data_IF_745840543936
#
_entry.id   IF_745840543936
#
_cell.length_a   1.000
_cell.length_b   1.000
_cell.length_c   1.000
_cell.angle_alpha   90.00
_cell.angle_beta   90.00
_cell.angle_gamma   90.00
#
_symmetry.space_group_name_H-M   'P 1'
#
loop_
_entity.id
_entity.type
_entity.pdbx_description
1 polymer ?
#
# COMPACT_ATOMS: atom_id res chain seq x y z
N UNK A 1 -15.95 5.23 16.10
CA UNK A 1 -16.93 5.79 15.66
C UNK A 1 -16.68 6.18 14.13
N UNK A 2 -17.83 6.40 13.40
CA UNK A 2 -18.51 6.78 12.30
C UNK A 2 -17.53 8.20 12.07
N UNK A 3 -16.60 8.57 11.07
CA UNK A 3 -15.97 9.77 10.85
C UNK A 3 -16.49 10.82 9.84
N UNK A 4 -16.01 11.86 9.71
CA UNK A 4 -16.52 13.20 8.80
C UNK A 4 -16.50 12.58 7.31
N UNK A 5 -15.41 11.96 7.27
CA UNK A 5 -15.06 11.77 6.11
C UNK A 5 -15.61 10.61 5.24
N UNK A 6 -16.21 9.75 6.15
CA UNK A 6 -17.00 7.88 6.08
C UNK A 6 -18.45 8.42 5.45
N UNK A 7 -18.96 9.91 6.34
CA UNK A 7 -20.14 9.76 6.25
C UNK A 7 -20.08 10.81 5.03
N UNK A 8 -19.30 11.71 4.23
CA UNK A 8 -19.36 12.43 3.47
C UNK A 8 -18.84 11.71 1.89
N UNK A 9 -18.15 10.70 2.15
CA UNK A 9 -18.09 9.70 1.21
C UNK A 9 -19.91 8.85 0.78
N UNK A 10 -20.34 8.35 2.11
CA UNK A 10 -21.40 7.53 2.17
C UNK A 10 -22.88 9.02 1.48
N UNK A 11 -22.69 10.24 1.44
CA UNK A 11 -23.22 11.05 1.17
C UNK A 11 -23.40 10.94 -0.64
N UNK A 12 -22.01 11.03 -0.80
CA UNK A 12 -21.39 11.64 -2.64
C UNK A 12 -22.12 10.13 -3.12
N UNK A 13 -22.21 8.90 -2.43
CA UNK A 13 -22.82 7.72 -2.87
C UNK A 13 -23.89 7.80 -3.23
N UNK A 14 -24.70 8.74 -2.08
CA UNK A 14 -26.02 9.07 -2.73
C UNK A 14 -26.24 9.70 -3.87
N UNK A 15 -25.65 10.73 -3.87
CA UNK A 15 -25.77 11.56 -5.14
C UNK A 15 -25.65 10.53 -6.30
N UNK A 16 -24.36 10.04 -6.40
CA UNK A 16 -23.95 9.33 -7.26
C UNK A 16 -24.63 8.15 -8.14
N UNK A 17 -25.34 7.26 -7.24
CA UNK A 17 -26.81 6.90 -7.86
C UNK A 17 -27.90 7.27 -8.14
N UNK A 18 -27.90 8.31 -7.33
CA UNK A 18 -29.35 9.43 -8.08
C UNK A 18 -28.92 9.48 -9.31
N UNK A 19 -28.26 10.20 -9.67
CA UNK A 19 -27.72 10.49 -11.28
C UNK A 19 -27.65 9.53 -12.11
N UNK A 20 -27.23 8.28 -11.59
CA UNK A 20 -27.14 7.00 -12.65
C UNK A 20 -29.33 6.34 -12.94
N UNK A 21 -29.54 6.81 -11.71
CA UNK A 21 -31.39 6.81 -11.54
C UNK A 21 -32.06 7.90 -12.38
N UNK A 22 -31.12 8.84 -12.77
CA UNK A 22 -31.44 9.90 -13.59
C UNK A 22 -32.32 11.34 -12.77
N UNK A 23 -32.70 11.31 -11.65
CA UNK A 23 -32.89 12.18 -10.30
C UNK A 23 -31.99 13.37 -10.44
N UNK A 24 -33.50 14.41 -10.94
CA UNK A 24 -32.39 15.92 -11.44
C UNK A 24 -32.04 16.83 -10.43
N UNK A 25 -32.94 16.80 -9.08
CA UNK A 25 -32.68 18.14 -8.27
C UNK A 25 -31.95 17.62 -7.10
N UNK A 26 -32.30 16.17 -6.46
CA UNK A 26 -31.97 15.84 -5.33
C UNK A 26 -30.42 15.51 -4.75
N UNK A 27 -29.32 15.24 -6.62
CA UNK A 27 -28.11 14.89 -6.00
C UNK A 27 -27.24 15.89 -5.57
N UNK A 28 -27.50 17.23 -5.77
CA UNK A 28 -26.92 18.41 -5.41
C UNK A 28 -27.10 18.78 -4.61
N UNK A 29 -28.71 18.15 -3.52
CA UNK A 29 -28.14 18.27 -2.47
C UNK A 29 -27.50 17.71 -1.53
N UNK A 30 -27.30 16.18 -1.79
CA UNK A 30 -26.17 15.20 -1.27
C UNK A 30 -25.19 15.50 -1.18
N UNK A 31 -24.77 16.30 -2.21
CA UNK A 31 -23.04 16.89 -2.52
C UNK A 31 -23.24 17.77 -2.12
N UNK A 32 -23.84 18.36 -2.10
CA UNK A 32 -23.64 20.11 -1.27
C UNK A 32 -22.90 19.79 0.08
N UNK A 33 -24.45 18.59 0.84
CA UNK A 33 -24.35 18.50 2.63
C UNK A 33 -22.80 17.40 2.41
N UNK A 34 -22.14 16.52 1.65
CA UNK A 34 -21.03 15.76 1.63
C UNK A 34 -19.69 17.32 2.02
N UNK A 35 -19.96 18.02 0.42
CA UNK A 35 -18.86 19.29 0.53
C UNK A 35 -18.61 19.38 1.69
N UNK A 36 -19.80 20.01 2.95
CA UNK A 36 -19.96 20.63 3.87
C UNK A 36 -19.67 20.08 4.88
N UNK A 37 -19.97 18.28 4.51
CA UNK A 37 -18.87 17.84 6.23
C UNK A 37 -18.19 17.51 5.95
N UNK A 38 -17.36 17.12 4.80
CA UNK A 38 -15.94 16.99 4.86
C UNK A 38 -14.83 18.04 4.86
N UNK A 39 -15.53 19.42 4.54
CA UNK A 39 -14.27 20.01 5.26
C UNK A 39 -14.81 21.31 6.80
N UNK A 40 -15.76 20.22 7.89
CA UNK A 40 -15.86 20.16 8.80
C UNK A 40 -14.58 20.05 10.02
N UNK A 41 -14.10 21.21 10.23
CA UNK A 41 -12.98 21.09 11.10
C UNK A 41 -12.93 20.44 12.47
N UNK A 42 -14.80 20.40 13.40
CA UNK A 42 -15.17 19.51 14.47
C UNK A 42 -15.93 17.94 13.85
N UNK A 43 -16.02 17.15 14.82
CA UNK A 43 -16.18 16.15 14.74
C UNK A 43 -17.83 16.14 14.63
N UNK A 44 -18.20 15.18 13.37
CA UNK A 44 -19.69 15.12 13.35
C UNK A 44 -20.67 14.65 14.22
N UNK A 45 -20.02 13.90 15.07
CA UNK A 45 -20.85 13.03 16.24
C UNK A 45 -20.86 14.39 17.51
N UNK A 46 -20.22 14.96 17.42
CA UNK A 46 -20.02 16.31 18.36
C UNK A 46 -20.84 17.54 17.90
N UNK A 47 -21.03 17.60 17.14
CA UNK A 47 -22.05 18.63 16.70
C UNK A 47 -23.53 17.91 16.41
N UNK A 48 -23.37 16.50 16.20
CA UNK A 48 -25.13 16.28 16.52
C UNK A 48 -25.00 15.62 18.07
N UNK A 49 -24.45 15.77 18.94
CA UNK A 49 -24.81 15.78 20.23
C UNK A 49 -25.59 17.35 20.88
N UNK A 50 -24.79 18.13 20.52
CA UNK A 50 -25.41 19.35 20.32
C UNK A 50 -27.12 19.62 19.36
N UNK A 51 -27.26 19.12 19.04
CA UNK A 51 -28.24 19.44 17.89
C UNK A 51 -28.10 20.58 16.79
N UNK A 52 -26.79 20.38 16.26
CA UNK A 52 -26.67 21.54 15.70
C UNK A 52 -26.04 20.91 14.33
N UNK A 53 -26.69 20.14 13.84
CA UNK A 53 -26.76 19.35 12.35
C UNK A 53 -26.62 20.17 11.35
N UNK A 54 -28.35 20.89 11.61
CA UNK A 54 -28.77 22.03 10.30
C UNK A 54 -28.23 23.47 10.82
N UNK A 55 -27.00 23.76 10.88
CA UNK A 55 -25.81 24.45 10.81
C UNK A 55 -24.92 24.31 9.82
N UNK A 56 -24.85 23.33 9.76
CA UNK A 56 -23.79 22.69 8.46
C UNK A 56 -24.33 23.30 7.41
N UNK A 57 -23.85 24.23 6.83
CA UNK A 57 -24.57 24.28 5.15
C UNK A 57 -25.00 23.04 4.22
N UNK A 58 -26.04 23.29 3.64
CA UNK A 58 -26.63 22.02 3.05
C UNK A 58 -27.26 21.11 3.47
N UNK A 59 -26.95 20.80 4.92
CA UNK A 59 -28.24 20.07 6.03
C UNK A 59 -29.41 20.53 6.39
N UNK A 60 -30.35 20.19 5.14
CA UNK A 60 -32.24 20.02 5.76
C UNK A 60 -31.99 18.71 6.93
N UNK A 61 -33.80 19.05 7.13
CA UNK A 61 -34.06 17.80 7.79
C UNK A 61 -34.25 16.40 7.43
N UNK A 62 -34.17 16.24 6.21
CA UNK A 62 -33.96 14.98 4.92
C UNK A 62 -32.54 14.49 4.97
N UNK A 63 -31.60 15.10 5.40
CA UNK A 63 -30.30 15.23 5.76
C UNK A 63 -29.49 15.06 7.24
N UNK A 64 -30.19 16.23 7.77
CA UNK A 64 -30.43 15.64 9.39
C UNK A 64 -30.63 14.18 9.82
N UNK A 65 -32.04 13.66 9.52
CA UNK A 65 -32.19 12.17 9.84
C UNK A 65 -31.20 11.27 9.21
N UNK A 66 -30.94 11.58 7.85
CA UNK A 66 -29.68 10.59 7.78
C UNK A 66 -28.43 10.42 8.66
N UNK A 67 -27.79 11.63 8.38
CA UNK A 67 -26.74 11.18 9.32
C UNK A 67 -26.98 10.88 10.42
N UNK A 68 -27.80 11.27 11.58
CA UNK A 68 -28.16 10.32 12.76
C UNK A 68 -28.76 9.28 12.51
N UNK A 69 -28.89 8.67 11.18
CA UNK A 69 -29.25 7.59 11.19
C UNK A 69 -27.58 7.16 10.80
N UNK A 70 -26.82 7.46 10.07
CA UNK A 70 -25.27 6.56 10.14
C UNK A 70 -24.96 6.92 11.21
N UNK A 71 -24.68 7.80 12.19
CA UNK A 71 -23.99 8.26 13.34
C UNK A 71 -24.32 7.25 14.33
N UNK A 72 -25.90 6.56 14.39
CA UNK A 72 -25.75 5.39 14.99
C UNK A 72 -25.84 4.42 14.51
N UNK A 73 -25.71 3.89 13.38
CA UNK A 73 -25.93 2.58 12.81
C UNK A 73 -24.49 2.56 12.31
N UNK A 74 -24.02 2.99 11.79
CA UNK A 74 -22.87 3.15 10.37
C UNK A 74 -23.23 3.24 9.27
N UNK A 75 -24.93 3.48 9.27
CA UNK A 75 -25.24 2.52 7.55
C UNK A 75 -26.35 3.82 7.30
N UNK A 76 -27.04 3.72 5.92
CA UNK A 76 -28.13 4.78 6.02
C UNK A 76 -28.93 3.51 4.82
N UNK A 77 -29.94 3.43 5.14
CA UNK A 77 -30.86 2.29 4.64
C UNK A 77 -31.58 2.76 3.14
N UNK A 78 -31.30 4.10 3.14
CA UNK A 78 -31.47 5.22 1.71
C UNK A 78 -30.62 4.37 0.67
N UNK A 79 -29.18 4.66 0.95
CA UNK A 79 -28.29 4.61 0.54
C UNK A 79 -28.47 2.56 -0.25
N UNK A 80 -28.45 1.51 1.06
CA UNK A 80 -29.23 0.33 0.10
C UNK A 80 -29.86 0.60 -0.32
N UNK A 81 -31.29 0.84 -0.27
CA UNK A 81 -32.44 1.34 -1.61
C UNK A 81 -31.81 1.17 -2.78
N UNK A 82 -31.10 2.35 -2.89
CA UNK A 82 -30.57 3.00 -4.26
C UNK A 82 -29.87 1.97 -4.85
N UNK A 83 -28.79 1.15 -3.91
CA UNK A 83 -28.16 0.20 -4.43
C UNK A 83 -28.70 -1.35 -5.38
N UNK A 84 -29.99 -1.17 -4.91
CA UNK A 84 -30.94 -2.41 -5.27
C UNK A 84 -31.57 -2.22 -6.26
N UNK A 85 -31.80 -1.14 -6.57
CA UNK A 85 -32.32 -0.46 -7.74
C UNK A 85 -31.26 -0.12 -9.61
N UNK A 86 -29.87 -0.45 -8.98
CA UNK A 86 -29.27 0.25 -9.89
C UNK A 86 -28.52 -0.89 -10.04
N UNK A 87 -28.13 -1.54 -11.31
CA UNK A 87 -27.77 -3.23 -11.89
C UNK A 87 -25.87 -3.16 -11.20
N UNK A 88 -25.57 -4.28 -10.65
CA UNK A 88 -24.15 -4.75 -10.59
C UNK A 88 -23.13 -4.18 -11.54
N UNK A 89 -23.61 -4.30 -12.73
CA UNK A 89 -22.60 -3.84 -13.45
C UNK A 89 -22.55 -2.67 -13.63
N UNK A 90 -23.71 -2.11 -13.85
CA UNK A 90 -24.02 -0.49 -14.33
C UNK A 90 -22.96 0.51 -13.15
N UNK A 91 -23.42 -0.04 -11.52
CA UNK A 91 -22.41 -0.14 -10.37
C UNK A 91 -20.95 0.26 -10.88
N UNK A 92 -20.32 -1.06 -11.14
CA UNK A 92 -18.59 -1.50 -11.82
C UNK A 92 -18.43 -0.11 -12.25
N UNK A 93 -19.18 0.18 -13.45
CA UNK A 93 -19.08 1.45 -14.38
C UNK A 93 -18.46 2.44 -13.74
N UNK A 94 -19.42 2.86 -12.99
CA UNK A 94 -19.27 4.01 -11.97
C UNK A 94 -17.87 4.21 -11.42
N UNK A 95 -17.50 3.04 -10.86
CA UNK A 95 -15.70 2.77 -9.90
C UNK A 95 -15.04 3.14 -11.08
N UNK A 96 -14.99 3.03 -12.72
CA UNK A 96 -14.27 2.82 -13.65
C UNK A 96 -13.83 4.38 -13.60
N UNK A 97 -12.12 4.51 -13.62
CA UNK A 97 -11.75 5.73 -13.64
C UNK A 97 -11.76 6.97 -14.34
N UNK A 98 -12.39 7.90 -14.34
CA UNK A 98 -13.03 9.06 -15.09
C UNK A 98 -14.13 8.76 -15.59
N UNK A 99 -14.95 7.77 -15.27
CA UNK A 99 -16.49 7.92 -16.28
C UNK A 99 -17.34 8.40 -14.89
N UNK A 100 -18.34 9.34 -14.72
CA UNK A 100 -19.28 9.92 -14.10
C UNK A 100 -20.36 9.22 -14.14
N UNK A 101 -21.18 9.29 -12.75
CA UNK A 101 -22.29 9.02 -13.06
C UNK A 101 -23.43 9.21 -14.18
N UNK A 102 -23.48 9.92 -14.61
CA UNK A 102 -24.11 10.23 -15.73
C UNK A 102 -23.35 10.20 -17.09
N UNK A 103 -22.57 9.44 -17.21
CA UNK A 103 -21.94 8.69 -18.38
C UNK A 103 -22.41 7.34 -18.23
N UNK A 104 -22.28 6.90 -17.22
CA UNK A 104 -23.05 5.33 -17.19
C UNK A 104 -24.12 5.02 -16.83
N UNK A 105 -24.78 6.53 -16.25
CA UNK A 105 -26.33 6.53 -17.18
C UNK A 105 -26.49 6.35 -17.98
N UNK A 106 -26.09 7.28 -19.42
CA UNK A 106 -26.20 6.95 -20.88
C UNK A 106 -25.66 5.66 -21.29
N UNK A 107 -24.88 5.02 -20.56
CA UNK A 107 -24.39 4.09 -21.05
C UNK A 107 -25.41 2.85 -20.91
N UNK A 108 -26.17 2.80 -20.25
CA UNK A 108 -27.77 2.03 -19.37
C UNK A 108 -28.57 2.45 -19.77
N UNK A 109 -29.16 3.88 -20.59
CA UNK A 109 -30.21 4.25 -20.93
C UNK A 109 -30.29 4.02 -22.58
N UNK A 110 -28.87 4.48 -22.93
CA UNK A 110 -28.83 5.42 -24.31
C UNK A 110 -28.37 3.64 -24.94
N UNK A 111 -27.69 2.97 -24.30
CA UNK A 111 -26.54 1.97 -25.08
C UNK A 111 -27.34 0.55 -24.97
N UNK A 112 -28.32 0.81 -23.51
CA UNK A 112 -28.54 -0.49 -22.65
C UNK A 112 -27.27 -2.06 -22.49
N UNK A 113 -26.25 -1.01 -22.01
CA UNK A 113 -25.03 -1.72 -21.15
C UNK A 113 -25.32 -1.86 -20.11
N UNK A 114 -25.32 -3.03 -19.30
CA UNK A 114 -25.43 -3.36 -17.87
C UNK A 114 -24.14 -4.05 -17.18
N UNK A 115 -23.07 -3.72 -17.86
CA UNK A 115 -21.56 -4.05 -16.71
C UNK A 115 -20.69 -3.59 -18.46
N UNK A 116 -19.34 -3.87 -17.16
CA UNK A 116 -18.01 -3.25 -18.12
C UNK A 116 -17.66 -4.37 -19.39
N UNK A 117 -18.35 -5.35 -19.48
CA UNK A 117 -17.99 -6.11 -20.45
C UNK A 117 -18.57 -6.21 -21.90
N UNK A 118 -20.20 -5.23 -21.74
CA UNK A 118 -20.85 -5.21 -22.70
C UNK A 118 -20.52 -3.98 -23.01
N UNK A 119 -20.01 -2.78 -22.08
CA UNK A 119 -18.78 -1.83 -22.34
C UNK A 119 -18.37 -2.27 -23.46
N UNK A 120 -17.08 -3.17 -22.95
CA UNK A 120 -16.00 -3.07 -24.09
C UNK A 120 -16.61 -3.60 -25.97
N UNK A 121 -17.63 -4.70 -25.48
CA UNK A 121 -18.17 -5.36 -26.87
C UNK A 121 -18.95 -4.12 -27.66
N UNK A 122 -19.32 -2.97 -26.96
CA UNK A 122 -20.08 -1.74 -27.56
C UNK A 122 -18.83 -0.91 -28.14
N UNK A 123 -17.73 -0.55 -27.27
CA UNK A 123 -16.52 0.07 -28.47
C UNK A 123 -15.80 -0.32 -29.12
N UNK A 124 -15.82 -2.19 -29.16
CA UNK A 124 -14.96 -2.62 -30.29
C UNK A 124 -16.10 -2.70 -31.46
N UNK A 125 -17.32 -2.92 -31.48
CA UNK A 125 -18.46 -2.81 -32.47
C UNK A 125 -18.99 -1.06 -32.56
N UNK A 126 -17.84 -0.42 -32.22
CA UNK A 126 -17.93 1.33 -32.94
C UNK A 126 -18.67 1.70 -32.35
N UNK A 127 -19.87 1.57 -31.43
CA UNK A 127 -21.02 1.97 -31.39
C UNK A 127 -20.99 2.85 -30.69
N UNK A 128 -19.83 3.53 -29.98
CA UNK A 128 -20.03 5.25 -29.41
C UNK A 128 -19.02 5.99 -30.25
N UNK A 129 -18.88 5.81 -31.53
CA UNK A 129 -18.30 6.56 -32.67
C UNK A 129 -19.33 7.50 -33.05
N UNK A 130 -19.19 8.81 -32.93
CA UNK A 130 -19.45 9.87 -33.74
C UNK A 130 -20.94 10.40 -32.67
N UNK A 131 -20.91 9.60 -31.32
CA UNK A 131 -22.18 10.00 -30.31
C UNK A 131 -21.87 11.53 -29.71
N UNK A 132 -22.33 12.21 -29.26
CA UNK A 132 -22.43 13.47 -28.34
C UNK A 132 -21.74 13.26 -27.13
N UNK A 133 -20.67 13.89 -27.03
CA UNK A 133 -19.61 13.71 -25.75
C UNK A 133 -18.90 12.34 -25.58
N UNK A 134 -18.65 11.67 -27.01
CA UNK A 134 -17.70 10.69 -26.91
C UNK A 134 -16.57 10.83 -28.21
N UNK A 135 -16.08 11.49 -27.79
CA UNK A 135 -14.74 12.04 -29.03
C UNK A 135 -13.71 11.11 -28.58
N UNK A 136 -12.80 10.73 -29.92
CA UNK A 136 -11.84 9.85 -29.99
C UNK A 136 -10.92 9.83 -28.43
N UNK A 137 -10.67 10.78 -27.75
CA UNK A 137 -10.02 10.92 -26.47
C UNK A 137 -10.51 10.41 -25.50
N UNK A 138 -12.09 10.84 -25.43
CA UNK A 138 -12.96 9.67 -24.34
C UNK A 138 -12.84 8.49 -24.60
N UNK A 139 -12.95 8.11 -25.79
CA UNK A 139 -13.18 6.66 -26.43
C UNK A 139 -12.02 6.00 -25.81
N UNK A 140 -10.72 6.75 -26.06
CA UNK A 140 -9.51 6.08 -25.56
C UNK A 140 -9.13 6.31 -24.54
N UNK A 141 -9.64 6.91 -23.42
CA UNK A 141 -9.37 6.87 -21.96
C UNK A 141 -10.97 6.23 -21.15
N UNK A 142 -12.14 5.70 -22.03
CA UNK A 142 -12.56 4.91 -21.29
C UNK A 142 -12.54 3.24 -21.69
N UNK A 143 -11.79 2.58 -22.62
CA UNK A 143 -10.98 1.98 -23.25
C UNK A 143 -9.62 1.28 -22.49
N UNK A 144 -8.70 2.28 -21.79
CA UNK A 144 -7.89 2.78 -21.16
C UNK A 144 -8.24 2.17 -19.51
N UNK A 145 -9.41 2.59 -18.89
CA UNK A 145 -10.25 2.69 -17.73
C UNK A 145 -10.98 1.51 -17.64
N UNK A 146 -11.34 0.51 -18.87
CA UNK A 146 -11.88 -0.83 -19.14
C UNK A 146 -10.76 -2.10 -19.41
N UNK A 147 -9.51 -1.77 -19.77
CA UNK A 147 -8.25 -2.19 -19.67
C UNK A 147 -7.74 -2.48 -18.34
N UNK A 148 -8.22 -1.10 -17.56
CA UNK A 148 -7.21 -1.55 -16.20
C UNK A 148 -8.27 -2.31 -15.43
N UNK A 149 -9.89 -2.12 -15.63
CA UNK A 149 -10.57 -2.80 -14.64
C UNK A 149 -10.78 -4.52 -14.97
N UNK A 150 -10.90 -4.97 -16.59
CA UNK A 150 -10.47 -6.08 -17.03
C UNK A 150 -9.14 -7.05 -16.78
N UNK A 151 -8.06 -6.26 -16.28
CA UNK A 151 -7.01 -6.37 -15.67
C UNK A 151 -7.07 -7.67 -14.92
N UNK A 152 -8.39 -7.93 -14.19
CA UNK A 152 -9.01 -8.96 -13.39
C UNK A 152 -8.95 -8.23 -12.59
N UNK A 153 -9.80 -9.13 -10.85
CA UNK A 153 -9.98 -8.70 -9.65
C UNK A 153 -8.82 -7.82 -9.13
N UNK A 154 -8.81 -7.30 -8.14
CA UNK A 154 -7.48 -6.72 -7.96
C UNK A 154 -6.91 -8.29 -7.20
N UNK A 155 -5.60 -8.09 -8.19
CA UNK A 155 -4.30 -8.63 -8.11
C UNK A 155 -4.47 -9.84 -6.83
N UNK A 156 -5.16 -11.27 -6.70
CA UNK A 156 -4.77 -11.47 -5.58
C UNK A 156 -3.76 -11.29 -4.18
N UNK A 157 -3.74 -9.92 -3.47
CA UNK A 157 -2.32 -9.86 -2.61
C UNK A 157 -1.48 -10.48 -2.43
N UNK A 158 -0.22 -10.74 -3.59
CA UNK A 158 0.72 -11.48 -2.91
C UNK A 158 1.60 -10.95 -2.05
N UNK A 159 1.82 -12.29 -1.43
CA UNK A 159 2.49 -11.88 -0.04
C UNK A 159 3.99 -11.57 -0.27
N UNK A 160 4.83 -10.79 0.45
CA UNK A 160 5.94 -10.18 0.39
C UNK A 160 6.97 -11.02 -0.16
N UNK A 161 6.93 -12.16 0.36
CA UNK A 161 8.02 -13.18 0.38
C UNK A 161 7.71 -14.16 -0.82
N UNK A 162 6.48 -14.28 -1.60
CA UNK A 162 6.47 -14.62 -3.08
C UNK A 162 6.99 -13.57 -3.82
N UNK A 163 6.79 -12.20 -3.58
CA UNK A 163 7.31 -11.43 -4.30
C UNK A 163 8.52 -10.51 -4.43
N UNK A 164 9.20 -11.07 -3.34
CA UNK A 164 10.58 -10.36 -2.97
C UNK A 164 11.48 -11.19 -3.90
N UNK A 165 11.41 -12.65 -4.44
CA UNK A 165 12.44 -12.94 -5.27
C UNK A 165 12.38 -12.75 -6.58
N UNK A 166 11.18 -12.60 -7.02
CA UNK A 166 10.89 -11.88 -8.92
C UNK A 166 10.83 -10.21 -8.71
N UNK A 167 10.84 -9.05 -7.41
CA UNK A 167 11.31 -8.10 -7.53
C UNK A 167 12.88 -7.85 -8.21
N UNK A 168 13.64 -8.78 -7.13
CA UNK A 168 15.23 -8.62 -7.40
C UNK A 168 15.55 -8.86 -8.64
N UNK A 169 14.89 -9.95 -9.53
CA UNK A 169 15.08 -10.54 -10.17
C UNK A 169 15.19 -9.27 -11.45
N UNK A 170 13.53 -8.69 -11.32
CA UNK A 170 13.46 -7.85 -12.40
C UNK A 170 14.66 -6.48 -12.18
N UNK A 171 15.04 -6.17 -11.04
CA UNK A 171 16.20 -5.18 -10.75
C UNK A 171 17.10 -5.73 -11.11
N UNK A 172 17.57 -6.69 -10.93
CA UNK A 172 18.65 -7.19 -11.36
C UNK A 172 18.55 -6.89 -13.17
N UNK A 173 18.03 -8.11 -13.93
CA UNK A 173 18.32 -8.00 -15.10
C UNK A 173 18.12 -6.27 -15.96
N UNK A 174 17.15 -5.49 -15.40
CA UNK A 174 17.14 -4.19 -15.56
C UNK A 174 18.56 -3.56 -15.64
N UNK A 175 19.01 -3.64 -14.33
CA UNK A 175 20.30 -3.07 -14.52
C UNK A 175 21.20 -3.74 -14.82
N UNK A 176 21.57 -4.38 -15.25
CA UNK A 176 22.64 -5.77 -15.96
C UNK A 176 22.52 -5.28 -17.58
N UNK A 177 21.02 -5.69 -17.89
CA UNK A 177 20.55 -5.40 -19.52
C UNK A 177 20.38 -3.95 -19.93
N UNK A 178 19.90 -2.74 -19.03
CA UNK A 178 19.50 -1.78 -19.57
C UNK A 178 20.43 -0.69 -19.35
N UNK A 179 21.57 -1.09 -18.71
CA UNK A 179 22.86 0.07 -18.64
C UNK A 179 22.49 0.94 -17.47
N UNK A 180 21.18 1.04 -16.93
CA UNK A 180 20.12 1.86 -15.92
C UNK A 180 21.26 1.99 -14.58
N UNK A 181 21.68 2.90 -14.25
CA UNK A 181 22.53 3.27 -13.38
C UNK A 181 21.78 3.44 -11.60
N UNK A 182 20.51 3.27 -11.72
CA UNK A 182 19.44 3.04 -10.62
C UNK A 182 18.03 2.50 -11.06
N UNK A 183 17.97 1.20 -10.39
CA UNK A 183 16.48 0.81 -10.16
C UNK A 183 16.20 0.58 -9.05
N UNK A 184 15.25 1.04 -8.78
CA UNK A 184 14.23 0.98 -7.60
C UNK A 184 12.64 -0.15 -7.47
N UNK A 185 12.59 -0.71 -6.78
CA UNK A 185 11.07 -1.55 -6.68
C UNK A 185 10.29 -0.44 -5.60
N UNK A 186 9.39 0.34 -5.60
CA UNK A 186 8.58 1.64 -5.75
C UNK A 186 7.03 0.85 -5.02
N UNK A 187 6.08 1.49 -4.34
CA UNK A 187 4.60 0.83 -4.08
C UNK A 187 5.03 0.38 -2.69
N UNK A 188 3.86 -0.20 -2.46
CA UNK A 188 4.20 -0.96 -1.42
C UNK A 188 4.89 -2.18 -0.91
N UNK A 189 5.62 -2.39 -1.73
CA UNK A 189 6.75 -3.53 -1.73
C UNK A 189 7.81 -2.57 -1.19
N UNK A 190 8.12 -1.81 -1.27
CA UNK A 190 9.35 -0.52 -0.99
C UNK A 190 8.99 -0.52 0.60
N UNK A 191 7.73 0.05 1.15
CA UNK A 191 7.20 0.30 2.29
C UNK A 191 7.26 -1.01 3.12
N UNK A 192 7.19 -2.31 2.70
CA UNK A 192 7.06 -3.32 3.58
C UNK A 192 5.82 -3.74 3.62
N UNK A 193 5.07 -3.53 3.19
CA UNK A 193 3.22 -3.78 3.40
C UNK A 193 3.32 -5.44 3.29
N UNK A 194 3.29 -6.31 4.22
CA UNK A 194 2.74 -7.75 4.54
C UNK A 194 2.41 -8.56 3.09
N UNK A 195 1.60 -7.81 2.08
CA UNK A 195 0.95 -8.10 1.05
C UNK A 195 1.36 -7.06 0.24
N UNK A 196 1.50 -7.98 -1.29
CA UNK A 196 1.85 -6.33 -2.46
C UNK A 196 0.58 -6.58 -3.40
N UNK A 197 -0.22 -5.71 -3.97
CA UNK A 197 -0.86 -5.76 -5.11
C UNK A 197 0.02 -5.62 -6.28
N UNK A 198 0.23 -4.65 -7.14
CA UNK A 198 1.38 -4.61 -8.03
C UNK A 198 2.89 -4.46 -7.66
N UNK A 199 3.61 -4.37 -8.15
CA UNK A 199 5.63 -4.00 -8.42
C UNK A 199 5.59 -2.74 -9.09
N UNK A 200 5.46 -1.47 -8.63
CA UNK A 200 5.97 -0.36 -9.67
C UNK A 200 7.68 -0.36 -9.42
N UNK A 201 7.88 -0.72 -10.88
CA UNK A 201 9.31 -0.57 -10.49
C UNK A 201 9.91 0.55 -11.92
N UNK A 202 11.35 1.48 -11.22
CA UNK A 202 11.51 2.86 -11.54
C UNK A 202 12.84 2.67 -12.10
N UNK A 203 13.10 3.23 -13.17
CA UNK A 203 14.49 3.56 -13.97
C UNK A 203 14.84 4.45 -14.08
N UNK A 204 15.66 4.80 -13.84
CA UNK A 204 16.59 6.17 -14.10
C UNK A 204 17.54 5.88 -16.04
N UNK A 205 16.88 6.61 -16.98
CA UNK A 205 17.43 6.22 -18.15
C UNK A 205 16.73 7.42 -19.14
N UNK A 206 17.94 7.90 -19.56
CA UNK A 206 17.32 8.21 -20.92
C UNK A 206 16.49 8.09 -22.45
N UNK A 207 16.71 6.56 -22.32
CA UNK A 207 16.91 5.43 -22.91
C UNK A 207 15.62 4.72 -22.48
N UNK A 208 14.71 4.76 -23.01
CA UNK A 208 13.29 4.23 -22.40
C UNK A 208 13.09 2.69 -23.18
N UNK A 209 13.46 2.45 -24.14
CA UNK A 209 13.29 1.45 -25.16
C UNK A 209 13.76 0.43 -24.79
N UNK A 210 15.51 0.61 -24.81
CA UNK A 210 16.21 -0.31 -23.80
C UNK A 210 15.98 -1.02 -22.84
N UNK A 211 15.21 0.03 -21.51
CA UNK A 211 14.58 -0.66 -20.82
C UNK A 211 13.43 -1.88 -20.78
N UNK A 212 12.44 -1.66 -21.71
CA UNK A 212 11.48 -1.79 -21.93
C UNK A 212 11.67 -3.67 -22.94
N UNK A 213 12.82 -3.53 -23.64
CA UNK A 213 13.33 -4.07 -24.36
C UNK A 213 13.53 -5.93 -23.64
N UNK A 214 14.56 -5.10 -22.73
CA UNK A 214 15.17 -5.77 -21.27
C UNK A 214 13.94 -6.64 -20.57
N UNK A 215 12.53 -5.80 -20.21
CA UNK A 215 11.42 -5.81 -19.18
C UNK A 215 11.08 -7.15 -19.94
N UNK A 216 10.32 -6.65 -21.29
CA UNK A 216 9.37 -7.87 -22.13
C UNK A 216 10.41 -8.92 -22.57
N UNK A 217 11.01 -8.84 -22.22
CA UNK A 217 11.96 -10.70 -22.47
C UNK A 217 12.26 -11.17 -21.14
N UNK A 218 12.06 -11.05 -19.95
CA UNK A 218 12.08 -11.70 -18.59
C UNK A 218 11.25 -12.57 -18.96
N UNK A 219 11.58 -13.92 -18.49
CA UNK A 219 10.63 -15.49 -18.06
C UNK A 219 9.72 -15.08 -17.42
N UNK A 220 9.47 -14.16 -16.75
CA UNK A 220 8.59 -14.02 -15.55
C UNK A 220 7.52 -12.99 -16.28
N UNK A 221 7.34 -12.73 -17.33
CA UNK A 221 6.93 -12.09 -17.86
C UNK A 221 5.57 -12.64 -19.10
N UNK A 222 4.36 -13.17 -18.62
CA UNK A 222 3.69 -13.63 -19.61
C UNK A 222 3.07 -12.80 -20.95
N UNK A 223 2.68 -11.61 -19.91
CA UNK A 223 1.99 -10.48 -20.99
C UNK A 223 2.09 -9.20 -20.70
N UNK A 224 2.50 -8.71 -21.93
CA UNK A 224 2.98 -6.79 -21.70
C UNK A 224 1.25 -6.02 -22.37
N UNK A 225 0.78 -5.52 -21.37
CA UNK A 225 -1.03 -5.24 -21.25
C UNK A 225 -0.70 -3.96 -22.20
N UNK A 226 0.32 -2.80 -21.69
CA UNK A 226 0.66 -1.39 -22.43
C UNK A 226 2.05 -1.24 -22.61
N UNK A 227 2.22 -0.68 -23.57
CA UNK A 227 3.62 0.06 -23.66
C UNK A 227 3.38 1.86 -24.11
N UNK A 228 3.69 2.59 -23.58
CA UNK A 228 3.68 4.02 -23.39
C UNK A 228 4.84 4.47 -23.67
N UNK A 229 5.12 5.63 -23.98
CA UNK A 229 6.78 6.53 -23.98
C UNK A 229 7.65 6.07 -23.30
N UNK A 230 7.46 6.34 -21.64
CA UNK A 230 7.98 5.76 -20.32
C UNK A 230 7.21 5.08 -19.59
N UNK A 231 6.56 4.55 -19.93
CA UNK A 231 5.69 3.25 -19.16
C UNK A 231 5.60 2.34 -19.76
N UNK A 232 5.69 1.10 -19.35
CA UNK A 232 5.14 -0.35 -19.76
C UNK A 232 4.52 -1.01 -18.68
N UNK A 233 3.41 -1.52 -18.43
CA UNK A 233 2.85 -2.50 -17.97
C UNK A 233 2.27 -4.01 -18.20
N UNK A 234 2.90 -4.91 -17.55
CA UNK A 234 3.00 -6.26 -17.69
C UNK A 234 2.37 -7.35 -16.71
N UNK A 235 1.74 -8.49 -16.96
CA UNK A 235 1.69 -9.29 -16.03
C UNK A 235 2.47 -10.55 -15.80
N UNK A 236 2.57 -11.07 -14.98
CA UNK A 236 3.46 -11.92 -14.79
C UNK A 236 2.59 -13.36 -15.25
N UNK A 237 3.40 -14.68 -14.88
CA UNK A 237 2.84 -15.67 -15.14
C UNK A 237 2.03 -15.84 -13.82
N UNK A 238 1.92 -15.54 -12.81
CA UNK A 238 1.27 -15.98 -11.73
C UNK A 238 0.52 -14.48 -11.71
N UNK A 239 -0.33 -13.93 -12.42
CA UNK A 239 -1.15 -12.93 -12.84
C UNK A 239 -0.76 -12.07 -12.01
N UNK A 240 0.10 -11.16 -11.21
CA UNK A 240 0.66 -10.30 -10.65
C UNK A 240 1.18 -9.02 -11.79
N UNK A 241 0.89 -7.84 -11.43
CA UNK A 241 1.18 -6.89 -12.32
C UNK A 241 2.24 -5.85 -12.09
N UNK A 242 3.04 -5.50 -13.06
CA UNK A 242 4.29 -4.90 -13.10
C UNK A 242 4.48 -3.88 -13.79
N UNK A 243 4.27 -2.56 -13.05
CA UNK A 243 4.32 -1.42 -13.95
C UNK A 243 6.30 -0.59 -13.93
N UNK A 244 6.05 -1.24 -15.27
CA UNK A 244 7.82 -0.61 -15.59
C UNK A 244 7.60 1.49 -15.65
N UNK A 245 8.33 1.93 -15.41
CA UNK A 245 8.41 3.48 -15.46
C UNK A 245 9.99 4.01 -15.57
N UNK A 246 9.87 4.45 -16.67
CA UNK A 246 11.46 4.92 -16.98
C UNK A 246 11.26 7.10 -17.03
N UNK A 247 12.15 7.52 -16.35
CA UNK A 247 12.31 8.66 -16.21
C UNK A 247 13.72 9.16 -15.70
N UNK A 248 13.86 10.49 -16.19
CA UNK A 248 14.99 10.94 -16.30
C UNK A 248 15.74 10.92 -14.97
N UNK A 249 16.63 11.16 -15.12
CA UNK A 249 17.84 10.40 -14.00
C UNK A 249 17.75 12.10 -12.68
N UNK A 250 17.44 12.92 -13.21
CA UNK A 250 17.62 14.44 -12.40
C UNK A 250 15.94 14.36 -11.83
N UNK A 251 15.22 13.56 -12.24
CA UNK A 251 13.80 13.19 -11.91
C UNK A 251 13.29 12.04 -10.78
N UNK A 252 14.71 10.88 -11.15
CA UNK A 252 14.31 9.80 -9.95
C UNK A 252 14.02 9.93 -8.46
N UNK A 253 14.62 10.91 -7.78
CA UNK A 253 14.04 11.34 -6.25
C UNK A 253 12.52 11.32 -6.04
N UNK A 254 12.01 12.37 -7.04
CA UNK A 254 10.78 12.92 -7.04
C UNK A 254 9.76 11.72 -7.34
N UNK A 255 10.58 10.79 -8.74
CA UNK A 255 9.06 9.53 -8.95
C UNK A 255 9.57 8.79 -7.89
N UNK A 256 10.30 8.56 -7.16
CA UNK A 256 10.92 7.58 -6.10
C UNK A 256 9.94 7.92 -4.61
N UNK A 257 9.96 9.12 -4.44
CA UNK A 257 8.77 9.43 -3.44
C UNK A 257 7.40 9.29 -3.85
N UNK A 258 7.17 9.53 -5.16
CA UNK A 258 5.82 9.64 -5.62
C UNK A 258 5.24 8.26 -5.31
N UNK A 259 6.08 7.81 -6.26
CA UNK A 259 5.53 6.14 -6.60
C UNK A 259 5.68 4.92 -4.94
N UNK A 260 6.60 5.49 -4.55
CA UNK A 260 6.22 5.00 -3.10
C UNK A 260 4.91 5.24 -2.09
N UNK A 261 4.28 6.28 -2.65
CA UNK A 261 3.55 6.42 -1.47
C UNK A 261 4.16 6.42 0.20
N UNK A 262 2.86 6.39 1.16
CA UNK A 262 1.67 5.36 0.58
C UNK A 262 0.66 7.37 -0.14
N UNK A 263 -0.27 6.88 -0.69
CA UNK A 263 -1.73 7.42 -1.16
C UNK A 263 -2.11 9.07 0.05
N UNK A 264 -1.73 8.50 1.05
CA UNK A 264 -2.15 8.84 2.15
C UNK A 264 -0.68 10.01 2.81
N UNK A 265 0.37 9.64 2.98
CA UNK A 265 1.71 10.04 2.57
C UNK A 265 1.61 11.06 1.73
N UNK A 266 1.60 10.71 0.66
CA UNK A 266 1.77 11.77 -0.44
C UNK A 266 1.13 12.71 -0.71
N UNK A 267 -0.92 13.04 -0.10
CA UNK A 267 -1.42 13.79 0.27
C UNK A 267 -0.82 14.71 1.30
N UNK A 268 -0.15 14.24 2.12
CA UNK A 268 0.23 15.01 3.23
C UNK A 268 1.34 16.18 2.80
N UNK A 269 2.06 15.36 1.89
CA UNK A 269 3.42 16.15 1.68
C UNK A 269 3.21 17.23 0.03
N UNK A 270 2.04 16.57 -0.36
CA UNK A 270 1.63 17.78 -1.20
C UNK A 270 1.22 19.17 -0.15
N UNK A 271 0.03 18.76 0.46
CA UNK A 271 -0.18 20.00 1.01
C UNK A 271 0.58 20.81 1.34
N UNK A 272 1.62 20.18 2.49
CA UNK A 272 2.89 20.71 2.79
C UNK A 272 3.51 21.47 1.93
N UNK A 273 3.55 21.02 0.56
CA UNK A 273 4.51 22.12 -0.59
C UNK A 273 3.48 22.90 -1.21
N UNK A 274 2.10 23.13 -0.90
CA UNK A 274 1.43 24.20 -1.36
C UNK A 274 1.20 25.39 -0.38
N UNK A 275 1.44 24.59 1.01
CA UNK A 275 1.30 25.82 1.77
C UNK A 275 2.28 26.33 1.99
N UNK A 276 3.58 25.75 1.20
CA UNK A 276 5.19 26.55 0.79
C UNK A 276 4.89 27.37 0.08
N UNK A 277 4.62 27.40 -0.97
CA UNK A 277 4.29 27.98 -2.35
C UNK A 277 5.18 27.26 -3.10
N UNK A 278 4.85 25.78 -2.98
CA UNK A 278 5.59 24.91 -3.93
C UNK A 278 4.58 23.93 -4.37
N UNK A 279 5.49 23.26 -5.48
CA UNK A 279 4.65 21.96 -6.14
C UNK A 279 5.82 21.09 -6.35
N UNK A 280 5.08 19.88 -5.70
CA UNK A 280 5.84 18.44 -6.15
C UNK A 280 4.87 17.71 -7.01
N UNK A 281 5.65 16.57 -7.67
CA UNK A 281 4.77 15.59 -8.19
C UNK A 281 5.91 14.63 -8.49
N UNK A 282 5.37 13.70 -9.59
CA UNK A 282 6.39 12.79 -9.89
C UNK A 282 8.05 13.26 -10.86
N UNK A 283 7.87 14.62 -11.08
CA UNK A 283 9.32 15.43 -11.71
C UNK A 283 9.88 15.76 -11.02
N UNK A 284 9.39 16.37 -9.62
CA UNK A 284 10.46 17.13 -8.98
C UNK A 284 9.68 17.84 -7.89
N UNK A 285 10.18 18.68 -7.13
CA UNK A 285 10.19 19.67 -6.59
C UNK A 285 9.67 21.01 -7.42
N UNK A 286 9.40 22.26 -7.36
CA UNK A 286 9.16 23.38 -8.30
C UNK A 286 8.67 24.35 -7.21
N UNK A 287 9.38 25.50 -7.83
CA UNK A 287 8.94 26.95 -7.30
C UNK A 287 8.58 27.65 -8.62
N UNK A 288 6.91 27.90 -8.57
CA UNK A 288 6.96 28.63 -9.95
C UNK A 288 6.59 26.95 -11.20
N UNK A 289 7.59 27.65 -12.05
CA UNK A 289 8.17 27.57 -13.48
C UNK A 289 9.36 26.63 -13.13
N UNK A 290 10.12 26.63 -12.33
CA UNK A 290 11.92 26.30 -12.32
C UNK A 290 12.02 25.15 -11.10
N UNK A 291 12.47 23.99 -11.30
CA UNK A 291 11.92 23.11 -10.77
C UNK A 291 13.64 23.00 -9.79
N UNK A 292 13.20 23.00 -8.66
CA UNK A 292 14.69 23.38 -7.14
C UNK A 292 14.92 21.76 -6.80
N UNK A 293 14.46 20.89 -6.78
CA UNK A 293 14.96 19.54 -6.46
C UNK A 293 13.86 18.33 -7.48
N UNK A 294 14.64 17.22 -7.24
CA UNK A 294 14.24 16.12 -8.23
C UNK A 294 15.07 14.95 -8.15
N UNK A 295 16.19 14.78 -8.11
CA UNK A 295 17.62 13.78 -8.47
C UNK A 295 17.51 12.63 -6.57
N UNK A 296 16.89 13.23 -5.88
CA UNK A 296 16.99 12.17 -4.52
C UNK A 296 16.43 12.52 -4.20
N UNK A 297 15.89 11.79 -3.42
CA UNK A 297 14.30 11.59 -2.25
C UNK A 297 14.48 12.75 -1.67
N UNK A 298 16.52 12.49 -0.42
CA UNK A 298 16.37 13.28 0.34
C UNK A 298 16.79 15.29 0.18
N UNK A 299 16.87 15.24 -1.31
CA UNK A 299 17.09 16.79 -1.62
C UNK A 299 15.44 17.25 -1.67
N UNK A 300 14.56 15.81 -2.00
CA UNK A 300 12.70 16.61 -2.27
C UNK A 300 12.48 16.63 -0.93
N UNK A 301 12.47 15.96 0.12
CA UNK A 301 12.17 15.88 1.37
C UNK A 301 12.76 17.60 2.35
N UNK A 302 14.25 17.23 1.70
CA UNK A 302 15.26 18.94 2.27
C UNK A 302 14.56 20.20 1.52
N UNK A 303 13.99 20.03 0.49
CA UNK A 303 13.15 21.43 -0.37
C UNK A 303 11.70 21.65 0.37
N UNK A 304 11.25 20.51 1.42
CA UNK A 304 10.00 20.75 1.90
C UNK A 304 10.12 21.11 2.67
N UNK A 305 11.37 21.31 3.73
CA UNK A 305 11.74 21.64 5.21
C UNK A 305 11.28 20.28 5.88
N UNK A 306 12.02 19.38 5.15
CA UNK A 306 11.64 17.77 5.90
C UNK A 306 12.87 17.04 6.12
N UNK A 307 12.93 16.09 7.59
CA UNK A 307 14.13 15.29 7.08
C UNK A 307 13.66 13.72 6.08
N UNK A 308 14.58 13.63 5.62
CA UNK A 308 14.11 12.40 4.67
C UNK A 308 13.44 11.02 5.16
N UNK A 309 12.25 10.70 5.08
CA UNK A 309 11.14 9.47 5.97
C UNK A 309 11.54 8.49 5.48
N UNK A 310 11.60 7.24 5.72
CA UNK A 310 11.99 5.88 5.58
C UNK A 310 10.84 5.27 4.82
N UNK A 311 10.65 4.75 4.11
CA UNK A 311 9.80 4.17 2.92
C UNK A 311 8.59 3.42 4.18
N UNK A 312 8.79 2.61 4.81
CA UNK A 312 8.00 1.85 5.90
C UNK A 312 7.80 2.49 6.70
N UNK A 313 7.70 4.27 6.96
CA UNK A 313 7.11 4.98 7.72
C UNK A 313 6.26 5.71 7.42
N UNK A 314 5.99 5.76 5.82
CA UNK A 314 5.16 6.52 4.50
C UNK A 314 3.72 6.29 5.02
N UNK A 315 3.29 6.12 5.96
CA UNK A 315 1.38 5.23 5.92
C UNK A 315 0.73 6.48 6.24
N UNK A 316 1.03 7.96 6.73
CA UNK A 316 0.00 8.96 6.80
C UNK A 316 -0.40 9.10 8.51
N UNK A 317 0.66 8.48 9.27
CA UNK A 317 0.12 8.60 10.33
C UNK A 317 1.17 9.24 11.64
N UNK A 318 1.57 10.64 11.46
CA UNK A 318 2.14 11.86 11.68
C UNK A 318 3.69 11.40 11.62
N UNK A 319 4.35 11.14 10.67
CA UNK A 319 5.32 10.72 10.48
C UNK A 319 5.86 12.22 9.35
N UNK A 320 5.18 12.84 8.59
CA UNK A 320 5.59 13.80 7.83
C UNK A 320 5.96 15.10 9.27
N UNK A 321 4.91 15.31 9.87
CA UNK A 321 4.47 16.01 11.06
C UNK A 321 6.27 15.88 11.95
N UNK A 322 6.35 14.78 12.20
CA UNK A 322 7.58 14.37 13.19
C UNK A 322 8.88 14.98 12.42
N UNK A 323 8.95 14.25 10.88
CA UNK A 323 10.37 15.24 10.20
C UNK A 323 10.38 16.26 10.50
N UNK A 324 9.09 17.33 10.68
CA UNK A 324 9.42 18.81 10.64
C UNK A 324 10.29 18.97 11.91
N UNK A 325 10.56 18.55 13.00
CA UNK A 325 10.74 18.29 14.09
C UNK A 325 12.61 17.91 14.10
N UNK A 326 12.86 17.05 12.81
CA UNK A 326 14.28 16.93 12.84
C UNK A 326 13.78 15.01 11.92
N UNK A 327 15.51 14.82 11.86
CA UNK A 327 15.75 12.99 11.77
C UNK A 327 14.60 12.29 12.51
N UNK A 328 13.79 11.28 12.18
CA UNK A 328 12.83 10.12 11.98
C UNK A 328 13.94 9.20 13.25
N UNK A 329 13.33 8.44 14.08
CA UNK A 329 13.96 7.35 14.84
C UNK A 329 14.88 6.62 13.92
N UNK A 330 15.88 5.74 14.04
CA UNK A 330 16.65 4.57 13.26
C UNK A 330 15.36 3.44 13.36
N UNK A 331 15.63 3.02 12.21
CA UNK A 331 14.61 1.65 12.03
C UNK A 331 15.91 0.78 12.27
N UNK A 332 15.85 -0.45 12.68
CA UNK A 332 16.03 -1.67 12.87
C UNK A 332 16.43 -2.10 11.38
N UNK A 333 17.91 -2.63 11.13
CA UNK A 333 18.23 -3.11 9.64
C UNK A 333 19.07 -4.73 10.08
N UNK A 334 19.03 -5.06 8.88
CA UNK A 334 19.78 -6.58 8.23
C UNK A 334 21.06 -6.49 9.18
N UNK A 335 21.92 -5.55 9.83
CA UNK A 335 23.22 -4.88 10.65
C UNK A 335 23.02 -5.57 11.68
N UNK A 336 21.87 -4.55 12.33
CA UNK A 336 21.54 -4.94 14.02
C UNK A 336 21.39 -6.36 14.08
N UNK A 337 20.83 -7.18 13.34
CA UNK A 337 20.45 -8.83 13.47
C UNK A 337 21.41 -9.36 13.93
N UNK A 338 21.68 -9.37 15.33
CA UNK A 338 22.75 -10.34 16.08
C UNK A 338 22.62 -11.69 16.05
N UNK A 339 21.31 -12.06 15.72
CA UNK A 339 20.85 -13.72 15.40
C UNK A 339 19.16 -13.83 15.78
N UNK A 340 19.08 -15.16 14.92
CA UNK A 340 17.91 -15.70 15.21
C UNK A 340 17.47 -16.38 16.16
N UNK A 341 16.32 -16.10 16.94
CA UNK A 341 15.56 -16.69 17.91
C UNK A 341 14.84 -17.97 17.46
N UNK A 342 14.20 -18.28 16.66
CA UNK A 342 13.16 -19.20 16.32
C UNK A 342 13.85 -19.95 15.15
N UNK A 343 14.23 -20.70 15.37
CA UNK A 343 14.92 -21.73 14.44
C UNK A 343 14.71 -23.00 14.65
N UNK A 344 13.59 -24.25 14.09
CA UNK A 344 13.65 -25.23 14.31
C UNK A 344 14.57 -26.31 13.81
N UNK A 345 14.30 -26.94 15.17
CA UNK A 345 15.48 -28.36 15.00
C UNK A 345 14.42 -29.49 14.86
N UNK A 346 14.35 -30.40 13.90
CA UNK A 346 13.97 -31.35 13.96
C UNK A 346 14.11 -32.49 15.58
N UNK A 347 13.08 -33.24 15.78
CA UNK A 347 13.02 -34.35 17.21
C UNK A 347 14.86 -34.84 17.15
N UNK A 348 14.23 -35.47 15.99
CA UNK A 348 15.12 -36.75 15.42
C UNK A 348 16.93 -36.14 15.30
N UNK A 349 16.57 -35.19 14.73
CA UNK A 349 18.04 -33.87 14.47
C UNK A 349 19.50 -34.62 15.72
N UNK A 350 20.67 -34.78 14.45
CA UNK A 350 21.93 -35.38 15.25
C UNK A 350 22.77 -34.01 15.59
N UNK A 351 24.30 -34.11 15.95
CA UNK A 351 24.87 -33.33 16.21
C UNK A 351 25.47 -32.79 14.88
N UNK A 352 25.35 -33.16 13.57
CA UNK A 352 25.65 -32.71 12.42
C UNK A 352 24.89 -31.64 11.85
N UNK A 353 23.28 -31.89 11.98
CA UNK A 353 22.22 -30.93 11.67
C UNK A 353 22.27 -29.84 12.71
N UNK A 354 22.85 -29.86 13.89
CA UNK A 354 23.10 -28.79 14.24
C UNK A 354 24.24 -27.84 14.22
N UNK A 355 25.34 -28.70 14.16
CA UNK A 355 26.75 -28.04 13.48
C UNK A 355 26.30 -27.20 11.99
N UNK A 356 25.41 -27.69 10.92
CA UNK A 356 25.03 -26.92 9.92
C UNK A 356 24.72 -25.89 10.20
N UNK A 357 23.54 -25.76 11.40
CA UNK A 357 23.19 -24.63 11.77
C UNK A 357 23.97 -23.39 11.76
N UNK A 358 24.84 -23.85 12.84
CA UNK A 358 25.84 -23.11 13.62
C UNK A 358 26.50 -22.48 12.30
N UNK A 359 27.19 -23.28 11.64
CA UNK A 359 27.88 -22.75 10.10
C UNK A 359 27.09 -22.07 9.07
N UNK A 360 25.80 -21.88 8.90
CA UNK A 360 25.00 -21.26 8.17
C UNK A 360 24.91 -19.65 9.08
N UNK A 361 24.60 -19.93 10.34
CA UNK A 361 24.55 -18.54 11.57
C UNK A 361 25.58 -17.99 11.08
N UNK A 362 26.94 -18.58 11.34
CA UNK A 362 28.49 -17.84 11.00
C UNK A 362 28.50 -17.69 9.54
N UNK A 363 28.56 -18.21 8.77
CA UNK A 363 28.48 -17.50 7.38
C UNK A 363 27.48 -16.00 7.03
N UNK A 364 26.30 -16.19 8.06
CA UNK A 364 25.66 -14.88 7.98
C UNK A 364 25.97 -13.61 9.15
N UNK A 365 27.01 -13.98 9.64
CA UNK A 365 27.72 -13.01 10.19
C UNK A 365 26.72 -13.28 12.05
N UNK A 366 25.79 -14.27 11.99
CA UNK A 366 25.26 -14.12 13.47
C UNK A 366 25.87 -14.78 14.79
N UNK A 367 25.65 -14.15 15.78
CA UNK A 367 26.29 -14.05 16.86
C UNK A 367 25.76 -15.19 17.98
N UNK A 368 24.48 -15.50 17.69
CA UNK A 368 23.62 -16.60 18.20
C UNK A 368 22.42 -17.42 17.46
N UNK A 369 21.92 -18.21 17.50
CA UNK A 369 20.83 -18.86 17.41
C UNK A 369 20.25 -19.62 18.26
N UNK A 370 18.87 -19.26 18.86
CA UNK A 370 17.63 -19.92 19.30
C UNK A 370 17.02 -21.42 18.65
N UNK A 371 17.75 -22.44 19.06
CA UNK A 371 17.00 -23.49 18.38
C UNK A 371 15.93 -23.92 19.51
N UNK A 372 14.42 -24.69 18.44
CA UNK A 372 13.45 -24.99 18.60
C UNK A 372 13.33 -26.08 18.10
N UNK A 373 13.23 -27.17 19.24
CA UNK A 373 13.70 -28.37 19.27
C UNK A 373 12.28 -29.33 19.53
N UNK A 374 11.40 -28.75 19.97
CA UNK A 374 9.80 -29.58 20.13
C UNK A 374 9.30 -28.15 20.55
N UNK A 375 7.88 -28.18 19.83
CA UNK A 375 6.63 -27.08 20.41
C UNK A 375 6.08 -27.72 20.96
N UNK A 376 5.55 -26.71 22.15
CA UNK A 376 4.89 -28.05 22.85
C UNK A 376 2.98 -27.17 22.51
N UNK A 377 2.11 -28.22 22.11
CA UNK A 377 0.78 -28.66 21.81
C UNK A 377 -0.17 -28.81 23.30
N UNK A 378 -0.63 -27.36 23.35
CA UNK A 378 -1.38 -27.10 24.51
C UNK A 378 -2.37 -28.38 24.24
N UNK A 379 -3.08 -28.86 25.25
CA UNK A 379 -4.16 -29.70 24.67
C UNK A 379 -5.82 -28.96 24.67
N UNK A 380 -5.41 -27.99 25.36
CA UNK A 380 -6.69 -26.90 24.90
C UNK A 380 -6.47 -25.38 24.21
N UNK A 381 -5.20 -25.45 23.42
CA UNK A 381 -4.84 -24.70 22.73
C UNK A 381 -3.58 -23.02 23.66
N UNK A 382 -3.85 -23.33 24.95
CA UNK A 382 -3.16 -22.32 26.16
C UNK A 382 -1.51 -23.18 26.76
N UNK A 383 -0.90 -22.64 26.21
CA UNK A 383 0.84 -23.13 26.44
C UNK A 383 0.98 -23.46 27.84
N UNK A 384 1.51 -24.91 27.59
CA UNK A 384 2.31 -25.46 29.17
C UNK A 384 3.83 -25.42 28.97
N UNK A 385 4.43 -25.06 29.92
CA UNK A 385 6.04 -24.59 29.78
C UNK A 385 7.09 -26.24 29.64
N UNK A 386 7.82 -26.24 28.52
CA UNK A 386 8.64 -26.78 28.86
C UNK A 386 10.36 -27.60 29.17
N UNK A 387 10.22 -26.53 30.44
CA UNK A 387 10.97 -26.59 30.97
C UNK A 387 11.72 -27.54 31.84
N UNK A 388 11.31 -28.93 31.46
CA UNK A 388 11.99 -30.21 32.30
C UNK A 388 12.88 -31.04 31.96
N UNK A 389 12.81 -31.67 30.18
CA UNK A 389 12.91 -32.48 29.32
C UNK A 389 14.78 -32.11 28.83
N UNK A 390 15.02 -30.48 28.65
CA UNK A 390 16.30 -30.56 27.87
C UNK A 390 17.21 -29.82 28.95
N UNK A 391 17.22 -30.06 30.08
CA UNK A 391 18.82 -30.11 31.38
C UNK A 391 18.59 -31.37 31.33
N UNK A 392 18.46 -32.42 30.70
CA UNK A 392 19.11 -33.85 31.05
C UNK A 392 19.77 -34.02 29.79
N UNK A 393 19.53 -33.80 28.71
CA UNK A 393 20.65 -34.32 27.32
C UNK A 393 21.89 -33.00 27.07
N UNK A 394 21.52 -31.70 27.34
CA UNK A 394 22.64 -31.06 26.91
C UNK A 394 23.04 -30.14 27.55
N UNK A 395 23.10 -30.88 29.04
CA UNK A 395 23.72 -29.83 30.60
C UNK A 395 25.12 -30.01 30.23
N UNK A 396 26.26 -29.44 30.88
CA UNK A 396 27.61 -29.52 30.90
C UNK A 396 27.58 -30.79 31.99
N UNK A 397 28.05 -31.69 31.45
CA UNK A 397 28.39 -32.92 32.57
C UNK A 397 29.41 -32.88 33.89
N UNK A 398 28.77 -32.04 34.74
CA UNK A 398 29.23 -32.63 36.25
C UNK A 398 30.65 -33.32 36.51
N UNK A 399 31.92 -33.37 36.63
CA UNK A 399 32.94 -34.44 36.70
C UNK A 399 32.26 -34.94 38.11
N UNK A 400 32.30 -36.04 37.76
CA UNK A 400 32.22 -36.86 39.03
C UNK A 400 32.39 -36.73 40.20
N UNK A 401 31.95 -36.55 41.26
CA UNK A 401 32.26 -35.96 42.84
C UNK A 401 32.48 -37.71 43.42
N UNK A 402 34.17 -37.64 44.04
CA UNK A 402 34.05 -38.65 44.44
C UNK A 402 33.88 -38.31 45.82
N UNK A 403 33.53 -39.54 47.34
CA UNK A 403 33.48 -39.14 48.41
C UNK A 403 33.31 -38.16 49.30
N UNK A 404 32.97 -38.44 49.93
CA UNK A 404 32.65 -37.48 51.18
C UNK A 404 33.54 -36.81 52.35
N UNK A 405 33.59 -35.80 51.94
CA UNK A 405 34.06 -35.19 53.39
C UNK A 405 33.79 -33.80 54.02
N UNK A 406 32.69 -33.32 55.13
CA UNK A 406 32.23 -31.56 55.39
C UNK A 406 33.05 -31.74 56.68
N UNK A 407 33.38 -30.63 57.36
CA UNK A 407 33.13 -29.46 57.24
C UNK A 407 33.91 -28.18 57.40
N UNK A 408 34.22 -26.87 57.19
CA UNK A 408 33.99 -26.10 58.24
C UNK A 408 33.83 -24.59 57.46
N UNK A 409 33.37 -23.46 58.10
CA UNK A 409 32.74 -22.81 58.15
C UNK A 409 33.97 -21.52 57.68
N UNK A 410 33.77 -20.17 56.97
CA UNK A 410 34.02 -18.98 57.07
C UNK A 410 33.66 -18.02 55.84
N UNK A 411 32.82 -16.86 56.40
CA UNK A 411 32.07 -15.72 55.55
C UNK A 411 32.45 -15.07 54.27
N UNK A 412 31.48 -14.24 53.81
CA UNK A 412 31.80 -14.24 52.31
C UNK A 412 32.87 -12.80 51.98
N UNK A 413 33.65 -13.21 51.04
CA UNK A 413 34.36 -11.48 50.43
C UNK A 413 34.49 -11.43 49.36
N UNK A 414 33.93 -10.44 49.10
CA UNK A 414 33.81 -9.55 47.85
C UNK A 414 34.94 -9.73 47.07
N UNK A 415 34.44 -9.52 45.83
CA UNK A 415 35.34 -9.36 44.83
C UNK A 415 34.51 -8.76 43.01
N UNK A 416 35.01 -7.28 42.95
CA UNK A 416 34.73 -6.81 41.88
C UNK A 416 36.15 -7.20 40.90
N UNK A 417 36.07 -6.73 39.87
CA UNK A 417 36.50 -6.91 39.22
C UNK A 417 36.78 -8.08 37.42
N UNK A 418 36.68 -7.53 35.75
CA UNK A 418 36.63 -6.07 35.34
C UNK A 418 36.00 -5.89 34.50
#
# INVERSE_FOLDING_TARGET
MPTNAEAAETFRAIADLLDVLGERFKPEAYRRAARSIDTLTEDLAAVAARNELRSIPGVGDAIEAKLREFLATGRIDYLERLRREVPPGVAEILHLPGLGPKTARRFWTDLGVEGPAELRAALDAGRLDGQKGFGPKKIAQIRAALDAAAGGPPSARLPIEEAYPIAHRIVRALREGAGADRVEIAGSFRRGRETVGDLDVLVASRDPERAFDVFSTLPDIREVRLRGGTKETAILARGLQVDLRVVDPSSFGAALQYFTGSKEHNVIVRTRARDAGLRVNEYGVFRGETRIAGATEEEVYAALGLAWIPPELREGRGEVDAATAGPLPALVTADDLRGDLHVHLEAAADAAAVERLLEEARRRGLAYLGLVAEGVTAPDGRSASPNRRWRRRCGPRRPASGSSASPRSTRPGRLRVR
#
